data_IF_975592299457
#
_entry.id   IF_975592299457
#
_cell.length_a   1.000
_cell.length_b   1.000
_cell.length_c   1.000
_cell.angle_alpha   90.00
_cell.angle_beta   90.00
_cell.angle_gamma   90.00
#
_symmetry.space_group_name_H-M   'P 1'
#
loop_
_entity.id
_entity.type
_entity.pdbx_description
1 polymer ?
#
# COMPACT_ATOMS: atom_id res chain seq x y z
N UNK A 1 -51.09 78.76 -7.65
CA UNK A 1 -51.92 77.60 -8.27
C UNK A 1 -52.23 76.45 -7.89
N UNK A 2 -52.84 75.56 -7.96
CA UNK A 2 -53.35 74.46 -7.41
C UNK A 2 -52.67 73.07 -8.17
N UNK A 3 -52.09 72.31 -7.37
CA UNK A 3 -52.93 70.68 -7.08
C UNK A 3 -52.10 69.83 -6.21
N UNK A 4 -53.12 69.79 -5.26
CA UNK A 4 -53.52 68.20 -4.53
C UNK A 4 -53.52 66.91 -5.52
N UNK A 5 -52.93 65.95 -5.09
CA UNK A 5 -53.64 64.81 -4.99
C UNK A 5 -53.51 63.73 -3.82
N UNK A 6 -54.42 63.58 -3.43
CA UNK A 6 -54.68 62.93 -1.96
C UNK A 6 -55.03 61.45 -2.70
N UNK A 7 -54.02 60.43 -1.86
CA UNK A 7 -54.48 58.66 -1.96
C UNK A 7 -54.14 58.29 -0.75
N UNK A 8 -55.04 57.67 0.15
CA UNK A 8 -55.05 57.16 1.17
C UNK A 8 -54.67 55.39 1.09
N UNK A 9 -53.57 55.10 1.81
CA UNK A 9 -53.81 53.03 1.63
C UNK A 9 -53.25 52.49 3.28
N UNK A 10 -53.89 52.35 3.97
CA UNK A 10 -53.03 51.48 5.16
C UNK A 10 -52.50 50.53 4.82
N UNK A 11 -51.26 49.87 5.08
CA UNK A 11 -51.16 48.33 5.12
C UNK A 11 -49.39 48.08 5.89
N UNK A 12 -49.45 48.22 7.15
CA UNK A 12 -48.24 47.64 7.64
C UNK A 12 -48.58 46.07 7.99
N UNK A 13 -47.16 46.07 7.59
CA UNK A 13 -46.16 44.30 8.12
C UNK A 13 -44.77 44.39 7.87
N UNK A 14 -44.22 43.73 8.76
CA UNK A 14 -42.70 43.47 8.89
C UNK A 14 -42.17 43.02 7.96
N UNK A 15 -40.65 42.86 7.54
CA UNK A 15 -39.99 41.99 7.76
C UNK A 15 -38.43 42.82 8.40
N UNK A 16 -38.25 42.93 9.07
CA UNK A 16 -36.84 43.00 9.59
C UNK A 16 -36.02 41.82 9.48
N UNK A 17 -35.47 41.95 7.99
CA UNK A 17 -34.86 40.48 8.26
C UNK A 17 -33.53 41.03 8.65
N UNK A 18 -33.42 39.91 10.10
CA UNK A 18 -32.24 39.65 10.53
C UNK A 18 -31.27 38.55 9.26
N UNK A 19 -30.83 39.25 8.58
CA UNK A 19 -30.34 38.13 7.71
C UNK A 19 -28.87 37.57 8.62
N UNK A 20 -29.41 36.48 8.93
CA UNK A 20 -28.33 35.16 9.23
C UNK A 20 -27.34 34.84 7.99
N UNK A 21 -26.36 36.02 8.05
CA UNK A 21 -25.01 35.93 6.88
C UNK A 21 -24.67 34.29 7.63
N UNK A 22 -25.31 33.18 7.56
CA UNK A 22 -24.43 31.89 7.40
C UNK A 22 -23.30 32.10 7.26
N UNK A 23 -22.25 32.03 7.73
CA UNK A 23 -20.26 32.24 7.20
C UNK A 23 -20.28 30.58 6.95
N UNK A 24 -20.60 30.10 6.48
CA UNK A 24 -19.87 28.68 5.49
C UNK A 24 -18.70 29.25 5.59
N UNK A 25 -18.09 28.27 6.85
CA UNK A 25 -16.41 28.02 7.13
C UNK A 25 -15.73 27.57 6.01
N UNK A 26 -15.30 27.67 4.96
CA UNK A 26 -14.36 26.73 4.31
C UNK A 26 -13.52 26.34 5.23
N UNK A 27 -14.09 25.18 5.65
CA UNK A 27 -13.23 24.25 6.68
C UNK A 27 -12.20 23.25 5.20
N UNK A 28 -10.91 23.95 5.15
CA UNK A 28 -9.93 23.66 4.10
C UNK A 28 -9.36 22.16 4.65
N UNK A 29 -9.07 21.05 3.69
CA UNK A 29 -8.37 20.13 4.33
C UNK A 29 -6.76 20.68 4.98
N UNK A 30 -6.41 19.87 6.30
CA UNK A 30 -5.39 20.32 7.01
C UNK A 30 -4.49 19.11 6.61
N UNK A 31 -3.08 19.46 6.96
CA UNK A 31 -1.87 18.60 7.15
C UNK A 31 -1.61 18.54 8.60
N UNK A 32 -1.57 17.27 9.21
CA UNK A 32 -1.03 16.73 10.40
C UNK A 32 -0.02 16.14 10.18
N UNK A 33 0.93 16.17 11.67
CA UNK A 33 2.26 15.65 11.81
C UNK A 33 1.54 14.94 12.82
N UNK A 34 2.28 13.72 12.49
CA UNK A 34 2.26 12.02 13.48
C UNK A 34 3.47 11.98 13.88
N UNK A 35 4.38 11.30 15.04
CA UNK A 35 5.60 10.99 15.14
C UNK A 35 5.47 10.82 16.47
N UNK A 36 6.45 9.57 16.71
CA UNK A 36 6.38 8.91 18.21
C UNK A 36 6.63 9.71 19.45
N UNK A 37 7.07 10.90 19.31
CA UNK A 37 7.58 11.97 20.24
C UNK A 37 7.46 13.72 19.90
N UNK A 38 6.94 14.24 20.47
CA UNK A 38 7.60 15.62 20.07
C UNK A 38 6.36 16.46 18.85
N UNK A 39 5.43 15.70 18.46
CA UNK A 39 4.49 16.02 17.66
C UNK A 39 3.07 16.17 18.45
N UNK A 40 2.10 16.78 17.61
CA UNK A 40 0.70 17.01 18.59
C UNK A 40 0.30 15.63 18.02
N UNK A 41 0.14 14.57 17.35
CA UNK A 41 -0.30 13.22 17.64
C UNK A 41 0.85 12.13 17.38
N UNK A 42 0.97 11.80 18.84
CA UNK A 42 1.65 10.30 18.68
C UNK A 42 0.81 9.17 18.57
N UNK A 43 -0.53 9.15 18.19
CA UNK A 43 -1.26 7.94 17.81
C UNK A 43 -1.96 8.30 15.99
N UNK A 44 -2.27 7.62 15.15
CA UNK A 44 -2.73 7.44 13.80
C UNK A 44 -3.97 7.35 14.44
N UNK A 45 -4.54 6.73 14.74
CA UNK A 45 -6.43 6.99 14.87
C UNK A 45 -6.76 8.17 15.34
N UNK A 46 -5.79 8.54 16.53
CA UNK A 46 -6.12 9.96 16.81
C UNK A 46 -6.26 11.30 15.62
N UNK A 47 -5.04 10.84 15.37
CA UNK A 47 -5.11 12.01 13.95
C UNK A 47 -6.08 11.91 12.78
N UNK A 48 -6.41 10.74 12.58
CA UNK A 48 -7.67 10.27 11.83
C UNK A 48 -8.55 11.21 12.33
N UNK A 49 -9.12 11.14 13.57
CA UNK A 49 -10.50 10.86 14.43
C UNK A 49 -10.22 12.63 14.07
N UNK A 50 -9.27 13.44 14.24
CA UNK A 50 -9.38 14.82 14.58
C UNK A 50 -9.05 15.32 13.01
N UNK A 51 -8.87 14.71 11.95
CA UNK A 51 -8.30 15.20 10.24
C UNK A 51 -9.92 15.89 10.11
N UNK A 52 -10.02 16.77 9.43
CA UNK A 52 -10.75 17.49 8.34
C UNK A 52 -11.10 16.00 7.42
N UNK A 53 -11.71 16.83 6.59
CA UNK A 53 -12.28 15.24 5.18
C UNK A 53 -11.27 15.97 4.31
N UNK A 54 -10.34 14.98 3.62
CA UNK A 54 -9.56 15.55 2.48
C UNK A 54 -8.65 16.22 3.10
N UNK A 55 -8.31 15.84 4.31
CA UNK A 55 -6.41 15.89 4.81
C UNK A 55 -5.73 14.85 4.85
N UNK A 56 -4.41 16.03 4.27
CA UNK A 56 -3.04 14.98 4.46
C UNK A 56 -2.85 14.79 6.13
N UNK A 57 -2.07 12.89 6.39
CA UNK A 57 -1.62 12.68 7.72
C UNK A 57 -0.15 11.85 7.38
N UNK A 58 0.95 13.06 7.48
CA UNK A 58 2.37 12.66 7.24
C UNK A 58 2.68 12.12 8.45
N UNK A 59 3.38 10.77 8.36
CA UNK A 59 3.69 10.06 9.18
C UNK A 59 5.62 10.13 9.10
N UNK A 60 6.04 10.47 10.43
CA UNK A 60 7.16 10.10 10.55
C UNK A 60 7.57 9.26 11.28
N UNK A 61 8.94 8.57 10.60
CA UNK A 61 9.94 7.28 10.89
C UNK A 61 9.02 6.94 12.49
N UNK A 62 9.17 5.72 12.60
CA UNK A 62 8.58 5.24 14.24
C UNK A 62 7.76 4.17 13.74
N UNK A 63 7.38 3.46 15.36
CA UNK A 63 6.68 1.91 14.93
C UNK A 63 5.15 2.26 15.39
N UNK A 64 3.95 2.49 15.16
CA UNK A 64 3.07 2.50 15.70
C UNK A 64 1.74 1.32 15.54
N UNK A 65 1.87 0.92 16.80
CA UNK A 65 1.28 -0.26 17.07
C UNK A 65 -0.45 0.24 17.50
N UNK A 66 -1.25 0.10 16.52
CA UNK A 66 -2.69 0.04 16.72
C UNK A 66 -2.95 -0.48 15.61
N UNK A 67 -4.66 -0.25 15.50
CA UNK A 67 -5.63 -0.37 14.12
C UNK A 67 -6.02 0.51 14.18
N UNK A 68 -6.24 1.01 12.43
CA UNK A 68 -6.83 1.68 11.78
C UNK A 68 -8.10 2.08 11.38
N UNK A 69 -9.18 2.73 11.76
CA UNK A 69 -10.39 2.56 11.08
C UNK A 69 -10.72 4.12 10.30
N UNK A 70 -10.68 3.85 9.22
CA UNK A 70 -10.62 4.92 7.88
C UNK A 70 -12.19 4.57 7.17
N UNK A 71 -12.77 6.08 7.72
CA UNK A 71 -14.29 6.06 7.42
C UNK A 71 -14.93 7.45 7.00
N UNK A 72 -13.91 8.37 6.38
CA UNK A 72 -13.50 9.73 6.20
C UNK A 72 -12.38 9.90 5.27
N UNK A 73 -12.78 10.51 3.93
CA UNK A 73 -11.64 10.66 2.94
C UNK A 73 -10.03 11.47 4.22
N UNK A 74 -9.30 10.84 3.52
CA UNK A 74 -8.03 11.05 4.27
C UNK A 74 -6.68 10.43 3.44
N UNK A 75 -5.45 11.24 3.36
CA UNK A 75 -4.23 10.82 2.62
C UNK A 75 -3.14 10.59 3.57
N UNK A 76 -3.03 9.49 3.87
CA UNK A 76 -1.77 8.91 4.77
C UNK A 76 -0.47 8.92 3.68
N UNK A 77 0.46 9.46 4.00
CA UNK A 77 1.97 9.48 3.53
C UNK A 77 2.96 9.58 4.58
N UNK A 78 3.48 7.88 4.35
CA UNK A 78 4.66 7.67 5.15
C UNK A 78 5.89 8.24 4.89
N UNK A 79 6.76 8.54 5.87
CA UNK A 79 7.98 8.84 6.03
C UNK A 79 9.06 7.09 6.16
N UNK A 80 9.99 7.59 5.30
CA UNK A 80 11.16 6.20 5.18
C UNK A 80 11.29 5.74 7.03
N UNK A 81 11.16 4.40 7.27
CA UNK A 81 10.70 3.99 8.19
C UNK A 81 9.42 4.28 8.94
N UNK A 82 8.64 4.87 8.86
CA UNK A 82 7.22 4.70 9.08
C UNK A 82 6.56 3.12 8.89
N UNK A 83 6.05 2.47 10.01
CA UNK A 83 6.09 0.99 10.33
C UNK A 83 4.33 1.39 11.11
N UNK A 84 3.61 0.45 10.53
CA UNK A 84 2.19 0.26 11.28
C UNK A 84 2.06 -1.11 11.89
N UNK A 85 2.15 -1.69 13.20
CA UNK A 85 2.04 -2.86 13.30
C UNK A 85 0.50 -2.98 13.46
N UNK A 86 -0.23 -3.23 12.80
CA UNK A 86 -1.57 -3.65 13.13
C UNK A 86 -2.07 -3.38 11.75
N UNK A 87 -3.82 -3.51 11.58
CA UNK A 87 -4.75 -3.56 10.59
C UNK A 87 -5.19 -2.28 10.57
N UNK A 88 -5.63 -1.92 9.00
CA UNK A 88 -6.37 -1.01 8.42
C UNK A 88 -7.28 -1.22 7.61
N UNK A 89 -8.40 -0.86 8.47
CA UNK A 89 -9.78 -0.72 7.58
C UNK A 89 -10.48 0.73 7.03
N UNK A 90 -9.92 0.17 5.85
CA UNK A 90 -11.43 1.73 5.22
C UNK A 90 -12.67 0.90 4.73
N UNK A 91 -13.51 2.16 5.30
CA UNK A 91 -14.96 1.38 5.20
C UNK A 91 -15.80 2.70 4.89
N UNK A 92 -17.00 2.23 4.09
CA UNK A 92 -18.08 3.73 3.46
C UNK A 92 -17.32 4.54 3.18
N UNK A 93 -16.59 4.88 2.58
CA UNK A 93 -15.76 5.86 2.49
C UNK A 93 -14.99 6.18 0.91
N UNK A 94 -15.05 7.56 0.45
CA UNK A 94 -14.19 7.21 -0.39
C UNK A 94 -13.22 8.71 -0.73
N UNK A 95 -12.07 8.50 -1.63
CA UNK A 95 -11.14 9.53 -2.02
C UNK A 95 -9.76 9.15 -0.60
N UNK A 96 -9.25 8.13 -0.72
CA UNK A 96 -8.15 7.18 0.34
C UNK A 96 -6.94 7.12 -0.07
N UNK A 97 -5.86 7.66 0.46
CA UNK A 97 -5.11 7.25 -0.34
C UNK A 97 -3.88 6.56 0.89
N UNK A 98 -2.95 5.89 0.66
CA UNK A 98 -2.07 5.34 1.78
C UNK A 98 -0.74 5.15 0.51
N UNK A 99 0.45 6.14 1.19
CA UNK A 99 1.64 6.23 0.70
C UNK A 99 3.08 5.68 1.15
N UNK A 100 4.02 5.18 0.84
CA UNK A 100 5.10 5.02 1.79
C UNK A 100 4.88 4.53 2.80
N UNK A 101 3.96 3.71 3.42
CA UNK A 101 4.10 3.10 4.37
C UNK A 101 4.46 1.24 4.69
N UNK A 102 5.04 1.31 5.39
CA UNK A 102 5.09 -0.33 6.03
C UNK A 102 3.84 -0.89 7.16
N UNK A 103 3.07 -1.41 6.60
CA UNK A 103 1.96 -1.96 6.89
C UNK A 103 2.31 -3.77 7.55
N UNK A 104 2.56 -4.16 8.77
CA UNK A 104 2.60 -5.08 9.57
C UNK A 104 1.21 -5.97 10.12
N UNK A 105 0.66 -6.38 8.81
CA UNK A 105 -1.18 -6.21 9.10
C UNK A 105 -1.16 -6.56 7.95
N UNK A 106 -2.88 -6.78 7.93
CA UNK A 106 -4.00 -6.52 6.82
C UNK A 106 -4.47 -5.55 6.57
N UNK A 107 -4.67 -5.25 5.41
CA UNK A 107 -5.13 -3.60 5.24
C UNK A 107 -6.80 -4.37 3.91
N UNK A 108 -8.00 -3.96 4.82
CA UNK A 108 -9.53 -4.08 4.39
C UNK A 108 -9.93 -2.75 3.70
N UNK A 109 -10.35 -3.06 2.59
CA UNK A 109 -11.29 -2.17 1.77
C UNK A 109 -12.65 -2.58 1.41
N UNK A 110 -13.54 -2.00 2.76
CA UNK A 110 -15.15 -1.97 2.10
C UNK A 110 -16.10 -1.46 1.74
N UNK A 111 -16.84 -1.47 0.68
CA UNK A 111 -17.67 -0.43 0.44
C UNK A 111 -17.55 1.03 0.45
N UNK A 112 -16.18 1.01 -0.69
CA UNK A 112 -15.39 2.14 -0.52
C UNK A 112 -14.72 2.41 -2.29
N UNK A 113 -14.95 3.48 -2.27
CA UNK A 113 -14.46 4.17 -3.82
C UNK A 113 -13.08 5.25 -4.23
N UNK A 114 -12.44 4.84 -4.75
CA UNK A 114 -11.58 5.71 -5.05
C UNK A 114 -10.14 5.87 -3.83
N UNK A 115 -9.88 4.47 -3.76
CA UNK A 115 -9.12 4.21 -2.96
C UNK A 115 -7.57 4.19 -3.66
N UNK A 116 -6.65 4.76 -2.66
CA UNK A 116 -5.57 4.38 -3.38
C UNK A 116 -4.18 3.74 -2.66
N UNK A 117 -3.62 3.12 -2.65
CA UNK A 117 -2.84 2.22 -2.14
C UNK A 117 -1.22 2.54 -2.87
N UNK A 118 -0.06 2.92 -2.58
CA UNK A 118 0.98 3.46 -3.75
C UNK A 118 2.45 2.85 -2.51
N UNK A 119 3.60 2.62 -3.30
CA UNK A 119 5.16 2.41 -2.60
C UNK A 119 4.40 2.37 -1.41
N UNK A 120 4.03 1.02 -0.98
CA UNK A 120 4.02 0.58 0.62
C UNK A 120 4.42 -0.58 0.20
N UNK A 121 4.58 -1.45 1.64
CA UNK A 121 4.81 -2.58 2.13
C UNK A 121 3.52 -3.07 2.86
N UNK A 122 2.89 -4.42 2.30
CA UNK A 122 1.80 -4.83 3.35
C UNK A 122 2.45 -6.40 3.38
N UNK A 123 2.48 -7.01 4.69
CA UNK A 123 3.04 -7.96 5.29
C UNK A 123 2.68 -8.43 6.78
N UNK A 124 2.70 -10.09 6.86
CA UNK A 124 2.74 -10.50 8.02
C UNK A 124 1.51 -10.56 8.52
N UNK A 125 0.18 -10.54 7.49
CA UNK A 125 -1.41 -11.04 7.72
C UNK A 125 -1.42 -12.06 8.08
N UNK A 126 -2.24 -12.07 9.21
CA UNK A 126 -3.07 -13.94 9.18
C UNK A 126 -3.97 -14.63 8.11
N UNK A 127 -4.37 -13.28 7.32
CA UNK A 127 -4.95 -13.69 6.08
C UNK A 127 -4.64 -13.25 5.38
N UNK A 128 -5.39 -12.86 4.10
CA UNK A 128 -5.26 -11.93 2.88
C UNK A 128 -4.02 -10.68 3.45
N UNK A 129 -3.66 -10.26 2.60
CA UNK A 129 -2.21 -9.23 2.55
C UNK A 129 -3.51 -7.76 2.85
N UNK A 130 -4.20 -7.29 1.43
CA UNK A 130 -5.14 -6.79 0.82
C UNK A 130 -6.23 -7.57 0.97
N UNK A 131 -7.13 -7.11 1.57
CA UNK A 131 -8.69 -7.05 0.98
C UNK A 131 -9.83 -6.38 0.28
N UNK A 132 -10.55 -6.61 -0.96
CA UNK A 132 -11.09 -5.33 -1.52
C UNK A 132 -12.57 -6.13 -1.16
N UNK A 133 -13.53 -5.67 -0.80
CA UNK A 133 -15.39 -6.07 -0.82
C UNK A 133 -15.85 -5.03 -2.04
N UNK A 134 -16.46 -5.40 -2.49
CA UNK A 134 -17.68 -4.72 -2.69
C UNK A 134 -17.25 -3.14 -3.19
N UNK A 135 -15.98 -2.54 -3.19
CA UNK A 135 -15.55 -1.52 -3.61
C UNK A 135 -15.01 -1.25 -5.28
N UNK A 136 -14.65 0.05 -5.70
CA UNK A 136 -14.99 0.28 -6.91
C UNK A 136 -13.72 1.48 -6.98
N UNK A 137 -13.45 1.63 -8.02
CA UNK A 137 -11.94 2.33 -8.15
C UNK A 137 -10.63 2.40 -6.78
N UNK A 138 -10.24 1.16 -6.89
CA UNK A 138 -9.14 1.05 -6.21
C UNK A 138 -8.18 0.76 -7.14
N UNK A 139 -6.77 1.54 -6.64
CA UNK A 139 -5.90 1.70 -7.65
C UNK A 139 -4.35 0.83 -6.51
N UNK A 140 -3.85 0.21 -6.67
CA UNK A 140 -2.93 -0.40 -5.97
C UNK A 140 -1.55 -0.76 -7.40
N UNK A 141 -0.84 0.38 -6.21
CA UNK A 141 0.36 0.41 -7.48
C UNK A 141 2.22 0.65 -6.91
N UNK A 142 3.06 0.08 -7.33
CA UNK A 142 4.38 0.38 -6.83
C UNK A 142 4.27 -0.47 -5.52
N UNK A 143 3.49 -1.35 -4.71
CA UNK A 143 3.68 -2.59 -3.46
C UNK A 143 3.85 -3.32 -3.26
N UNK A 144 4.62 -3.51 -2.21
CA UNK A 144 5.15 -4.78 -1.72
C UNK A 144 4.47 -5.98 -1.06
N UNK A 145 3.84 -7.40 -1.38
CA UNK A 145 3.06 -7.92 -0.65
C UNK A 145 3.06 -9.01 -0.55
N UNK A 146 3.73 -9.48 0.40
CA UNK A 146 4.27 -10.34 0.67
C UNK A 146 4.41 -11.11 1.98
N UNK A 147 4.47 -12.61 2.32
CA UNK A 147 4.48 -12.90 4.09
C UNK A 147 3.33 -13.03 4.11
N UNK A 148 2.32 -12.71 3.94
CA UNK A 148 1.08 -12.99 4.56
C UNK A 148 0.84 -14.39 4.39
N UNK A 149 -0.32 -15.02 5.56
CA UNK A 149 -0.92 -16.53 5.48
C UNK A 149 -1.55 -16.67 4.66
N UNK A 150 -2.50 -15.74 4.06
CA UNK A 150 -3.44 -16.10 2.89
C UNK A 150 -3.04 -15.46 1.54
N UNK A 151 -4.32 -15.43 0.85
CA UNK A 151 -3.92 -14.33 -0.34
C UNK A 151 -2.99 -13.14 -0.31
N UNK A 152 -2.09 -12.78 -1.07
CA UNK A 152 -1.51 -11.41 -1.66
C UNK A 152 -2.82 -10.37 -1.26
N UNK A 153 -3.50 -10.52 -2.22
CA UNK A 153 -4.87 -9.36 -2.88
C UNK A 153 -5.81 -11.19 -2.89
N UNK A 154 -6.70 -10.41 -2.23
CA UNK A 154 -8.04 -10.74 -2.41
C UNK A 154 -9.55 -9.69 -3.02
N UNK A 155 -10.32 -9.85 -3.53
CA UNK A 155 -10.94 -9.23 -4.39
C UNK A 155 -12.30 -9.94 -4.61
N UNK A 156 -13.13 -9.02 -4.14
CA UNK A 156 -14.64 -10.07 -4.31
C UNK A 156 -15.45 -8.53 -4.56
N UNK A 157 -16.86 -9.15 -5.77
CA UNK A 157 -17.43 -8.07 -6.63
C UNK A 157 -16.99 -6.65 -6.34
N UNK A 158 -15.68 -6.30 -6.99
CA UNK A 158 -15.22 -5.08 -6.75
C UNK A 158 -14.30 -4.88 -8.42
N UNK A 159 -13.88 -3.88 -8.37
CA UNK A 159 -12.76 -3.16 -9.37
C UNK A 159 -11.61 -2.48 -8.84
N UNK A 160 -10.96 -3.30 -9.30
CA UNK A 160 -9.13 -2.94 -9.01
C UNK A 160 -8.68 -2.89 -10.19
N UNK A 161 -7.34 -1.61 -9.88
CA UNK A 161 -6.02 -1.82 -11.21
C UNK A 161 -5.26 -1.89 -9.91
N UNK A 162 -4.36 -3.19 -10.64
CA UNK A 162 -3.19 -3.28 -10.10
C UNK A 162 -2.04 -2.95 -11.00
N UNK A 163 -0.87 -2.24 -10.83
CA UNK A 163 0.37 -2.40 -11.60
C UNK A 163 1.23 -2.18 -11.36
N UNK A 164 2.58 -2.74 -11.65
CA UNK A 164 3.53 -2.61 -11.20
C UNK A 164 4.04 -3.06 -9.71
N UNK A 165 3.31 -3.48 -8.93
CA UNK A 165 3.42 -4.34 -7.61
C UNK A 165 4.18 -5.51 -7.82
N UNK A 166 4.89 -5.79 -6.62
CA UNK A 166 5.60 -6.99 -6.20
C UNK A 166 4.08 -7.93 -5.31
N UNK A 167 3.96 -8.80 -5.83
CA UNK A 167 3.36 -9.96 -5.00
C UNK A 167 3.98 -11.37 -5.22
N UNK A 168 4.33 -11.76 -4.03
CA UNK A 168 4.79 -12.66 -3.82
C UNK A 168 4.92 -13.78 -2.37
N UNK A 169 5.08 -15.12 -1.96
CA UNK A 169 5.40 -15.44 -0.66
C UNK A 169 4.07 -15.36 0.36
N UNK A 170 3.28 -15.25 -0.21
CA UNK A 170 1.80 -15.36 0.46
C UNK A 170 1.65 -16.91 0.55
N UNK A 171 1.06 -17.17 1.56
CA UNK A 171 0.51 -18.95 1.80
C UNK A 171 -0.85 -19.25 0.85
N UNK A 172 -1.58 -18.17 -0.02
CA UNK A 172 -2.41 -18.06 -0.11
C UNK A 172 -1.75 -18.24 -1.90
N UNK A 173 -3.19 -17.57 -2.99
CA UNK A 173 -2.81 -17.04 -4.03
C UNK A 173 -2.25 -16.09 -4.54
N UNK A 174 -1.39 -15.25 -4.94
CA UNK A 174 -0.90 -13.83 -5.12
C UNK A 174 -2.24 -12.74 -5.76
N UNK A 175 -3.14 -13.04 -6.34
CA UNK A 175 -3.89 -12.72 -6.69
C UNK A 175 -5.18 -13.38 -6.38
N UNK A 176 -6.10 -13.30 -5.33
CA UNK A 176 -7.55 -14.00 -5.94
C UNK A 176 -8.84 -13.00 -5.92
N UNK A 177 -9.57 -13.47 -7.09
CA UNK A 177 -10.76 -13.07 -7.19
C UNK A 177 -12.23 -13.74 -7.64
N UNK A 178 -13.19 -13.28 -7.25
CA UNK A 178 -14.43 -13.99 -8.05
C UNK A 178 -14.68 -13.69 -9.23
N UNK A 179 -16.27 -14.12 -9.28
CA UNK A 179 -16.72 -13.98 -11.15
C UNK A 179 -17.48 -12.32 -11.02
N UNK A 180 -17.97 -11.63 -10.18
CA UNK A 180 -18.46 -10.71 -9.56
C UNK A 180 -17.13 -9.46 -9.92
N UNK A 181 -15.93 -9.79 -9.76
CA UNK A 181 -14.72 -8.54 -9.74
C UNK A 181 -13.93 -8.27 -11.35
N UNK A 182 -13.63 -7.11 -11.08
CA UNK A 182 -13.13 -6.79 -12.62
C UNK A 182 -11.53 -6.02 -12.67
N UNK A 183 -10.82 -6.92 -12.49
CA UNK A 183 -9.07 -6.67 -12.29
C UNK A 183 -8.60 -6.39 -13.92
N UNK A 184 -7.21 -5.37 -13.24
CA UNK A 184 -6.71 -4.73 -15.15
C UNK A 184 -5.57 -4.30 -14.64
N UNK A 185 -4.70 -4.03 -14.99
CA UNK A 185 -3.53 -3.31 -15.03
C UNK A 185 -2.16 -4.10 -15.38
N UNK A 186 -1.06 -4.14 -15.36
CA UNK A 186 0.19 -4.71 -16.03
C UNK A 186 1.16 -4.40 -15.14
N UNK A 187 2.53 -5.33 -15.33
CA UNK A 187 3.66 -5.06 -14.88
C UNK A 187 4.04 -5.50 -13.42
N UNK A 188 3.18 -5.93 -13.19
CA UNK A 188 3.27 -6.97 -11.27
C UNK A 188 4.08 -8.31 -11.57
N UNK A 189 4.90 -8.70 -10.62
CA UNK A 189 5.45 -9.57 -10.65
C UNK A 189 5.35 -10.68 -9.33
N UNK A 190 5.82 -11.73 -8.99
CA UNK A 190 6.16 -12.63 -8.16
C UNK A 190 7.56 -12.56 -8.34
N UNK A 191 8.02 -12.26 -7.19
CA UNK A 191 9.82 -12.53 -6.67
C UNK A 191 10.17 -10.72 -6.77
N UNK A 192 11.55 -10.65 -6.55
CA UNK A 192 12.37 -9.15 -6.51
C UNK A 192 13.36 -9.15 -7.27
N UNK A 193 13.71 -7.89 -7.49
CA UNK A 193 14.84 -7.60 -8.49
C UNK A 193 15.76 -6.97 -7.61
N UNK A 194 17.08 -7.15 -8.32
CA UNK A 194 18.49 -6.11 -7.66
C UNK A 194 19.19 -5.86 -8.60
N UNK A 195 19.18 -4.09 -9.12
CA UNK A 195 18.95 -3.01 -8.19
C UNK A 195 17.66 -2.89 -7.95
N UNK A 196 16.81 -2.97 -9.03
CA UNK A 196 15.61 -2.17 -8.97
C UNK A 196 14.67 -2.04 -7.83
N UNK A 197 14.33 -3.20 -7.04
CA UNK A 197 13.46 -3.21 -5.84
C UNK A 197 14.36 -2.95 -4.39
N UNK A 198 15.78 -3.45 -4.62
CA UNK A 198 16.38 -3.27 -3.74
C UNK A 198 18.20 -3.02 -4.21
N UNK A 199 19.15 -2.36 -3.14
CA UNK A 199 20.06 -2.00 -3.39
C UNK A 199 21.06 -3.27 -3.49
N UNK A 200 20.80 -3.86 -3.21
CA UNK A 200 21.83 -4.91 -2.68
C UNK A 200 21.02 -6.18 -2.71
N UNK A 201 21.98 -7.27 -3.17
CA UNK A 201 20.95 -8.87 -2.89
C UNK A 201 20.69 -9.20 -1.60
N UNK A 202 21.80 -9.08 -0.51
CA UNK A 202 21.28 -9.06 0.88
C UNK A 202 19.99 -8.37 1.37
N UNK A 203 19.64 -7.42 1.26
CA UNK A 203 18.68 -6.35 1.37
C UNK A 203 17.10 -7.08 0.93
N UNK A 204 17.44 -8.04 -0.46
CA UNK A 204 16.07 -8.96 -0.85
C UNK A 204 16.05 -9.58 -0.35
N UNK A 205 17.53 -10.42 -0.02
CA UNK A 205 17.39 -12.13 1.34
C UNK A 205 16.47 -11.69 2.71
N UNK A 206 17.37 -10.07 2.94
CA UNK A 206 16.09 -9.53 4.54
C UNK A 206 15.24 -9.57 4.07
N UNK A 207 14.67 -8.82 3.10
CA UNK A 207 13.08 -8.62 3.41
C UNK A 207 12.32 -10.21 2.83
N UNK A 208 13.00 -11.28 1.98
CA UNK A 208 12.66 -12.76 1.87
C UNK A 208 11.88 -12.83 3.19
N UNK A 209 10.88 -13.11 3.28
CA UNK A 209 9.95 -13.61 4.31
C UNK A 209 9.60 -15.07 3.66
N UNK A 210 9.42 -16.30 4.78
CA UNK A 210 9.38 -17.64 5.16
C UNK A 210 8.17 -18.11 4.33
N UNK A 211 8.00 -18.90 2.86
CA UNK A 211 6.97 -18.61 1.75
C UNK A 211 6.84 -18.68 0.49
N UNK A 212 7.99 -17.68 0.55
CA UNK A 212 8.44 -17.02 -1.22
C UNK A 212 9.53 -18.06 -1.62
N UNK A 213 9.34 -19.39 -1.03
CA UNK A 213 9.82 -20.69 -2.12
C UNK A 213 8.74 -21.47 -2.76
N UNK A 214 9.49 -22.22 -3.73
CA UNK A 214 8.82 -23.05 -4.40
C UNK A 214 7.22 -23.46 -4.90
N UNK A 215 6.31 -22.71 -3.79
CA UNK A 215 4.99 -22.75 -4.12
C UNK A 215 4.68 -21.55 -4.14
N UNK A 216 5.29 -20.52 -4.09
CA UNK A 216 5.30 -19.11 -3.62
C UNK A 216 5.19 -18.75 -5.26
N UNK A 217 4.70 -19.06 -6.23
CA UNK A 217 4.24 -18.43 -7.50
C UNK A 217 3.86 -17.24 -7.99
N UNK A 218 3.16 -16.54 -7.38
CA UNK A 218 2.23 -15.72 -7.57
C UNK A 218 1.53 -15.91 -8.62
N UNK A 219 1.08 -17.46 -8.22
CA UNK A 219 -0.61 -18.04 -8.62
C UNK A 219 -1.48 -16.94 -8.41
N UNK A 220 -2.63 -17.22 -9.27
CA UNK A 220 -3.58 -16.39 -9.92
C UNK A 220 -5.11 -17.18 -9.38
N UNK A 221 -5.99 -16.86 -9.30
CA UNK A 221 -6.93 -17.48 -9.28
C UNK A 221 -7.86 -17.71 -10.73
N UNK A 222 -8.95 -18.59 -11.27
CA UNK A 222 -9.16 -18.21 -12.35
C UNK A 222 -10.04 -17.12 -13.03
N UNK A 223 -10.60 -16.48 -11.99
CA UNK A 223 -11.23 -15.16 -12.55
C UNK A 223 -10.22 -13.87 -12.41
N UNK A 224 -8.57 -14.27 -12.41
CA UNK A 224 -7.74 -13.51 -12.50
C UNK A 224 -7.39 -13.10 -14.43
N UNK A 225 -7.40 -11.94 -14.52
CA UNK A 225 -6.95 -12.23 -16.32
C UNK A 225 -5.33 -12.39 -16.32
N UNK A 226 -5.26 -13.37 -17.65
CA UNK A 226 -3.95 -14.08 -17.58
C UNK A 226 -2.92 -13.10 -17.89
N UNK A 227 -1.52 -13.18 -17.56
CA UNK A 227 -0.77 -12.39 -17.38
C UNK A 227 -0.58 -10.74 -16.20
N UNK A 228 -1.55 -10.56 -15.90
CA UNK A 228 -1.95 -9.86 -14.79
C UNK A 228 -0.74 -9.88 -13.59
N UNK A 229 -0.51 -10.80 -13.34
CA UNK A 229 1.00 -11.28 -11.78
C UNK A 229 1.10 -12.23 -12.97
N UNK A 230 3.00 -11.90 -13.33
CA UNK A 230 3.75 -12.86 -14.17
C UNK A 230 5.25 -12.98 -12.79
N UNK A 231 5.97 -13.85 -13.67
CA UNK A 231 7.36 -13.88 -12.94
C UNK A 231 7.42 -15.61 -12.29
N UNK A 232 8.77 -15.65 -11.50
CA UNK A 232 8.92 -16.78 -11.43
C UNK A 232 8.90 -17.39 -9.42
N UNK A 233 8.84 -15.87 -8.73
CA UNK A 233 9.11 -16.00 -7.25
C UNK A 233 10.44 -16.06 -6.98
N UNK A 234 11.38 -15.36 -7.65
CA UNK A 234 12.51 -15.34 -7.49
C UNK A 234 13.49 -14.03 -7.42
N UNK A 235 14.74 -14.25 -6.71
CA UNK A 235 15.32 -12.67 -6.50
C UNK A 235 16.34 -12.57 -7.78
N UNK A 236 15.77 -12.12 -8.50
CA UNK A 236 16.69 -12.14 -9.91
C UNK A 236 17.61 -10.90 -9.78
N UNK A 237 19.12 -11.12 -9.74
CA UNK A 237 19.65 -10.20 -10.13
C UNK A 237 20.44 -10.00 -11.54
N UNK A 238 20.43 -8.92 -11.58
CA UNK A 238 20.64 -8.43 -12.82
C UNK A 238 22.16 -8.25 -13.35
N UNK A 239 22.55 -8.29 -14.67
CA UNK A 239 24.18 -8.03 -15.13
C UNK A 239 24.81 -7.29 -14.21
N UNK A 240 25.92 -7.16 -13.16
CA UNK A 240 26.51 -6.80 -12.59
C UNK A 240 27.56 -7.45 -11.67
N UNK A 241 28.38 -6.79 -11.32
CA UNK A 241 29.28 -7.07 -10.45
C UNK A 241 29.34 -6.29 -8.77
N UNK A 242 28.72 -7.53 -7.75
CA UNK A 242 28.17 -6.84 -6.52
C UNK A 242 29.15 -7.21 -5.72
N UNK A 243 29.27 -6.35 -4.77
CA UNK A 243 31.05 -6.34 -3.78
C UNK A 243 29.95 -6.28 -2.50
N UNK A 244 29.41 -7.31 -1.92
CA UNK A 244 28.92 -7.51 -0.52
C UNK A 244 29.16 -9.05 -0.40
N UNK A 245 28.56 -8.75 1.36
CA UNK A 245 28.43 -10.04 1.84
C UNK A 245 27.10 -11.26 1.64
N UNK A 246 27.09 -11.87 1.10
CA UNK A 246 25.25 -12.67 1.33
C UNK A 246 25.38 -13.73 2.01
N UNK A 247 24.41 -14.02 2.85
CA UNK A 247 23.88 -14.52 4.17
C UNK A 247 22.60 -15.04 3.94
N UNK A 248 22.33 -16.44 3.56
CA UNK A 248 21.29 -16.94 3.32
C UNK A 248 21.24 -17.17 5.39
N UNK A 249 20.15 -17.18 5.59
CA UNK A 249 20.15 -18.24 7.14
C UNK A 249 18.69 -18.09 7.59
N UNK A 250 17.63 -19.29 7.78
CA UNK A 250 16.87 -19.76 7.90
C UNK A 250 15.42 -19.69 6.77
N UNK A 251 15.75 -19.13 6.12
CA UNK A 251 15.35 -18.64 4.72
C UNK A 251 15.46 -19.72 3.28
N UNK A 252 14.36 -20.85 2.77
CA UNK A 252 14.69 -21.09 1.63
C UNK A 252 14.34 -19.86 0.74
N UNK A 253 15.51 -19.46 -0.36
CA UNK A 253 15.33 -18.25 -1.29
C UNK A 253 15.89 -18.96 -2.52
N UNK A 254 15.58 -18.17 -3.12
CA UNK A 254 15.51 -18.68 -5.12
C UNK A 254 16.25 -17.23 -5.84
N UNK A 255 17.80 -17.50 -5.73
CA UNK A 255 18.32 -16.56 -6.62
C UNK A 255 19.23 -16.47 -8.13
N UNK A 256 18.51 -16.27 -8.69
CA UNK A 256 19.15 -15.98 -10.05
C UNK A 256 19.49 -14.96 -10.51
N UNK A 257 20.77 -15.24 -11.34
CA UNK A 257 21.73 -14.08 -12.01
C UNK A 257 21.12 -13.91 -13.36
N UNK A 258 20.91 -13.02 -13.78
CA UNK A 258 20.52 -13.06 -16.01
C UNK A 258 21.54 -14.42 -16.36
N UNK A 259 22.95 -14.11 -15.73
CA UNK A 259 23.54 -15.38 -16.54
C UNK A 259 25.11 -15.24 -15.65
N UNK A 260 25.52 -16.47 -15.78
CA UNK A 260 26.33 -16.90 -14.93
C UNK A 260 28.22 -16.31 -15.45
N UNK A 261 27.98 -15.67 -16.45
CA UNK A 261 29.31 -14.84 -16.68
C UNK A 261 29.07 -13.29 -16.96
N UNK A 262 27.20 -12.80 -16.26
CA UNK A 262 27.00 -11.52 -16.48
C UNK A 262 27.21 -10.98 -14.90
N UNK A 263 26.29 -12.01 -14.24
CA UNK A 263 26.41 -11.76 -12.43
C UNK A 263 27.62 -12.28 -11.84
N UNK A 264 28.44 -11.18 -11.15
CA UNK A 264 29.72 -11.74 -10.78
C UNK A 264 28.95 -11.12 -8.77
N UNK A 265 29.04 -11.92 -7.98
CA UNK A 265 29.20 -11.37 -6.93
C UNK A 265 30.20 -11.64 -5.68
N UNK A 266 31.19 -10.77 -5.57
CA UNK A 266 32.56 -10.78 -5.04
C UNK A 266 32.09 -10.67 -3.41
N UNK A 267 32.00 -11.74 -2.84
CA UNK A 267 32.29 -11.89 -1.56
C UNK A 267 32.46 -13.25 -1.07
N UNK A 268 31.96 -13.38 -0.37
CA UNK A 268 31.79 -14.92 0.82
C UNK A 268 30.03 -15.64 1.01
N UNK A 269 29.93 -16.81 0.75
CA UNK A 269 28.81 -17.17 1.84
C UNK A 269 27.40 -17.91 1.02
N UNK A 270 27.48 -18.31 -0.03
CA UNK A 270 26.59 -18.74 -0.75
C UNK A 270 25.64 -20.33 -0.17
N UNK A 271 24.72 -20.52 -0.45
CA UNK A 271 24.00 -21.79 -0.34
C UNK A 271 23.34 -22.23 -1.99
N UNK A 272 22.79 -23.01 -2.26
CA UNK A 272 22.06 -23.38 -3.38
C UNK A 272 21.51 -22.16 -4.32
N UNK A 273 22.90 -21.94 -5.33
CA UNK A 273 22.36 -20.31 -6.30
C UNK A 273 22.48 -21.20 -7.47
N UNK A 274 21.74 -20.48 -8.50
CA UNK A 274 21.82 -20.90 -9.91
C UNK A 274 22.23 -19.33 -10.71
N UNK A 275 22.71 -19.37 -11.69
CA UNK A 275 23.00 -18.24 -12.86
C UNK A 275 23.58 -17.59 -12.12
N UNK A 276 24.69 -17.88 -11.06
CA UNK A 276 25.82 -16.98 -10.33
C UNK A 276 27.09 -17.70 -10.39
N UNK A 277 27.98 -16.66 -10.66
CA UNK A 277 29.99 -16.86 -10.28
C UNK A 277 30.11 -16.27 -8.99
N UNK A 278 30.66 -16.76 -8.06
CA UNK A 278 30.90 -16.44 -6.60
C UNK A 278 32.64 -16.35 -6.57
N UNK A 279 33.28 -14.93 -5.92
CA UNK A 279 34.38 -14.88 -6.40
C UNK A 279 34.83 -14.85 -4.47
N UNK A 280 35.16 -15.81 -3.67
CA UNK A 280 35.80 -15.21 -2.34
C UNK A 280 35.83 -16.87 -1.86
N UNK A 281 35.60 -17.14 -0.53
CA UNK A 281 35.76 -18.11 0.67
C UNK A 281 34.34 -18.64 0.55
N UNK A 282 33.49 -19.59 0.20
CA UNK A 282 32.31 -19.72 0.30
C UNK A 282 32.84 -21.12 1.61
N UNK A 283 30.98 -20.74 2.63
CA UNK A 283 30.68 -21.65 3.74
C UNK A 283 29.50 -22.50 3.29
N UNK A 284 29.53 -23.38 3.57
CA UNK A 284 28.48 -23.78 3.45
C UNK A 284 27.67 -24.20 4.89
N UNK A 285 26.63 -23.92 5.32
CA UNK A 285 25.94 -24.10 6.62
C UNK A 285 24.75 -24.85 6.35
#
# INVERSE_FOLDING_TARGET
MHRRWLFIGIGTVAVIGAGVAIWVLLVSPQTLTICPSGCAFAQLQKAIDAARSGSTLHIQAGTYREDLQISKPVHIVGSEGARLEGQITITKTENVSIMALTVHGSVRIEESRKITISKSTISGSQSAGIAVVRSREVLLSETMITGNAGDGIAVESSQVQISQNTIGGNKGYGIRADSASQLSGEGNRSGSRVPDDFPTIQAAIDAWHVGMGINGLGDVSENVPPGLLVGEGVIFVAPGVYKEFVTIRDKNVRIRGASRDEVIIDGTGLGDVDGITVRGQSKVF
#
